data_IF_690971989879
#
_entry.id   IF_690971989879
#
_cell.length_a   1.000
_cell.length_b   1.000
_cell.length_c   1.000
_cell.angle_alpha   90.00
_cell.angle_beta   90.00
_cell.angle_gamma   90.00
#
_symmetry.space_group_name_H-M   'P 1'
#
loop_
_entity.id
_entity.type
_entity.pdbx_description
1 polymer ?
#
# COMPACT_ATOMS: atom_id res chain seq x y z
N UNK A 1 22.31 1.09 -33.25
CA UNK A 1 22.94 1.47 -31.60
C UNK A 1 21.71 1.26 -30.43
N UNK A 2 22.19 0.66 -29.66
CA UNK A 2 20.76 0.26 -28.59
C UNK A 2 21.62 1.09 -27.67
N UNK A 3 21.19 2.53 -27.42
CA UNK A 3 20.95 3.05 -26.16
C UNK A 3 20.03 2.71 -24.95
N UNK A 4 20.66 1.75 -23.77
CA UNK A 4 20.02 1.04 -22.83
C UNK A 4 18.88 1.71 -22.55
N UNK A 5 17.79 0.96 -23.17
CA UNK A 5 16.61 1.26 -22.37
C UNK A 5 16.81 1.47 -20.62
N UNK A 6 16.58 2.99 -20.41
CA UNK A 6 16.33 3.26 -19.19
C UNK A 6 14.88 2.94 -18.45
N UNK A 7 14.67 1.58 -17.92
CA UNK A 7 13.44 0.95 -17.25
C UNK A 7 12.97 1.97 -16.50
N UNK A 8 11.60 1.56 -16.43
CA UNK A 8 10.53 2.69 -15.44
C UNK A 8 11.05 2.53 -14.13
N UNK A 9 11.66 1.64 -13.39
CA UNK A 9 12.04 1.80 -12.48
C UNK A 9 13.36 3.26 -12.37
N UNK A 10 14.22 3.56 -13.27
CA UNK A 10 14.92 4.58 -13.04
C UNK A 10 14.75 5.79 -13.18
N UNK A 11 13.65 5.87 -13.99
CA UNK A 11 12.49 7.11 -13.98
C UNK A 11 12.09 7.57 -12.95
N UNK A 12 11.22 6.57 -12.21
CA UNK A 12 10.35 6.70 -11.11
C UNK A 12 11.71 7.10 -9.77
N UNK A 13 13.02 6.44 -9.73
CA UNK A 13 13.66 6.96 -8.87
C UNK A 13 14.31 8.18 -8.90
N UNK A 14 14.60 8.76 -10.02
CA UNK A 14 15.12 10.35 -10.17
C UNK A 14 13.40 11.45 -9.94
N UNK A 15 13.14 10.44 -10.06
CA UNK A 15 11.24 11.91 -9.97
C UNK A 15 11.22 11.50 -8.85
N UNK A 16 11.36 10.91 -7.87
CA UNK A 16 11.70 10.79 -6.32
C UNK A 16 12.57 11.09 -5.25
N UNK A 17 13.44 11.15 -6.01
CA UNK A 17 14.60 12.25 -5.85
C UNK A 17 14.54 13.60 -5.56
N UNK A 18 14.12 14.09 -6.88
CA UNK A 18 13.73 15.26 -7.18
C UNK A 18 12.63 16.20 -6.33
N UNK A 19 11.54 15.45 -6.24
CA UNK A 19 10.25 15.60 -5.48
C UNK A 19 10.86 15.47 -3.84
N UNK A 20 11.57 14.33 -3.24
CA UNK A 20 11.71 14.46 -1.82
C UNK A 20 12.79 15.57 -1.30
N UNK A 21 13.50 16.27 -2.15
CA UNK A 21 14.24 17.40 -2.36
C UNK A 21 13.10 18.80 -2.40
N UNK A 22 11.93 18.89 -2.51
CA UNK A 22 10.88 20.11 -2.81
C UNK A 22 10.84 20.47 -4.35
N UNK A 23 11.71 19.83 -5.77
CA UNK A 23 12.06 19.96 -6.50
C UNK A 23 11.07 19.67 -7.47
N UNK A 24 9.82 20.27 -7.77
CA UNK A 24 8.38 19.10 -8.01
C UNK A 24 8.80 19.83 -8.91
N UNK A 25 8.95 20.76 -10.06
CA UNK A 25 9.16 21.06 -11.27
C UNK A 25 9.60 20.04 -12.03
N UNK A 26 11.40 19.71 -11.54
CA UNK A 26 11.79 18.59 -11.93
C UNK A 26 11.41 17.18 -11.80
N UNK A 27 10.81 16.90 -10.50
CA UNK A 27 10.00 15.71 -10.99
C UNK A 27 9.15 15.57 -11.94
N UNK A 28 8.33 16.55 -11.90
CA UNK A 28 7.25 16.78 -12.90
C UNK A 28 7.58 16.73 -14.66
N UNK A 29 8.28 17.36 -14.84
CA UNK A 29 9.12 16.55 -15.93
C UNK A 29 9.87 15.32 -15.96
N UNK A 30 10.06 14.53 -15.39
CA UNK A 30 10.37 13.21 -15.40
C UNK A 30 9.72 12.31 -15.35
N UNK A 31 8.47 12.57 -14.81
CA UNK A 31 6.69 12.16 -15.13
C UNK A 31 6.24 12.30 -16.53
N UNK A 32 7.11 13.37 -17.57
CA UNK A 32 6.43 14.09 -18.74
C UNK A 32 7.32 13.04 -19.89
N UNK A 33 8.09 13.48 -19.37
CA UNK A 33 9.14 12.16 -20.21
C UNK A 33 9.09 10.76 -19.80
N UNK A 34 8.33 10.51 -19.08
CA UNK A 34 7.79 9.03 -19.15
C UNK A 34 6.62 8.86 -19.94
N UNK A 35 6.14 9.14 -19.81
CA UNK A 35 4.39 9.74 -20.53
C UNK A 35 4.89 9.78 -22.18
N UNK A 36 5.65 10.51 -22.31
CA UNK A 36 5.99 10.57 -24.04
C UNK A 36 6.86 10.11 -24.47
N UNK A 37 7.42 8.83 -23.34
CA UNK A 37 8.40 7.92 -24.07
C UNK A 37 7.20 6.66 -24.07
N UNK A 38 6.15 6.80 -23.65
CA UNK A 38 5.13 5.00 -22.97
C UNK A 38 5.68 4.60 -22.11
N UNK A 39 6.77 5.08 -21.09
CA UNK A 39 7.24 4.45 -19.80
C UNK A 39 6.10 3.92 -18.71
N UNK A 40 5.39 3.22 -18.54
CA UNK A 40 4.50 2.99 -17.31
C UNK A 40 5.17 2.72 -15.97
N UNK A 41 4.73 3.55 -14.88
CA UNK A 41 5.51 2.45 -13.50
C UNK A 41 3.87 1.82 -13.75
N UNK A 42 4.99 0.34 -13.20
CA UNK A 42 3.87 -0.84 -12.50
C UNK A 42 3.42 -0.11 -11.10
N UNK A 43 1.96 -0.68 -10.88
CA UNK A 43 0.89 -0.71 -10.24
C UNK A 43 1.60 -1.10 -9.17
N UNK A 44 0.92 -0.58 -7.84
CA UNK A 44 0.69 -1.16 -6.62
C UNK A 44 -0.07 -2.31 -6.45
N UNK A 45 0.35 -3.88 -6.30
CA UNK A 45 -1.05 -4.55 -6.35
C UNK A 45 -0.97 -5.47 -5.16
N UNK A 46 -2.31 -5.39 -4.50
CA UNK A 46 -2.39 -7.04 -2.96
C UNK A 46 -3.25 -8.09 -3.43
N UNK A 47 -2.57 -9.13 -3.80
CA UNK A 47 -3.80 -10.17 -3.76
C UNK A 47 -3.60 -10.70 -2.08
N UNK A 48 -4.98 -11.46 -2.07
CA UNK A 48 -5.32 -12.51 -1.00
C UNK A 48 -6.36 -13.69 -1.54
N UNK A 49 -5.91 -14.47 -0.98
CA UNK A 49 -6.70 -15.96 -0.94
C UNK A 49 -7.42 -15.95 0.22
N UNK A 50 -8.81 -15.98 -0.05
CA UNK A 50 -9.97 -16.34 0.52
C UNK A 50 -10.65 -17.71 0.10
N UNK A 51 -11.02 -18.86 0.87
CA UNK A 51 -12.00 -19.86 0.03
C UNK A 51 -11.31 -20.41 -0.95
N UNK A 52 -10.18 -20.50 -1.46
CA UNK A 52 -9.80 -21.19 -2.27
C UNK A 52 -9.28 -20.05 -3.50
N UNK A 53 -10.12 -18.78 -3.67
CA UNK A 53 -10.28 -17.95 -4.20
C UNK A 53 -8.95 -16.69 -3.97
N UNK A 54 -8.10 -16.16 -5.46
CA UNK A 54 -7.22 -15.00 -5.24
C UNK A 54 -8.21 -13.96 -5.85
N UNK A 55 -8.09 -12.80 -4.55
CA UNK A 55 -8.77 -11.77 -5.00
C UNK A 55 -7.21 -10.52 -4.93
N UNK A 56 -7.68 -9.41 -5.79
CA UNK A 56 -6.60 -8.80 -6.31
C UNK A 56 -7.48 -7.26 -6.08
N UNK A 57 -6.09 -6.08 -5.62
CA UNK A 57 -6.91 -5.13 -5.24
C UNK A 57 -5.71 -4.22 -5.78
N UNK A 58 -6.10 -2.69 -6.30
CA UNK A 58 -5.32 -1.98 -6.69
C UNK A 58 -5.63 -0.65 -5.71
N UNK A 59 -4.79 0.08 -6.21
CA UNK A 59 -5.32 1.33 -5.23
C UNK A 59 -6.41 2.28 -5.33
N UNK A 60 -7.56 2.30 -4.27
CA UNK A 60 -8.95 2.63 -4.43
C UNK A 60 -9.63 1.72 -5.75
N UNK A 61 -9.55 0.33 -5.26
CA UNK A 61 -9.86 -0.65 -6.54
C UNK A 61 -11.34 -0.48 -6.14
N UNK A 62 -12.76 -0.20 -7.53
CA UNK A 62 -13.90 -0.25 -7.21
C UNK A 62 -14.22 -1.50 -8.10
N UNK A 63 -13.75 -2.35 -8.66
CA UNK A 63 -14.11 -3.52 -9.41
C UNK A 63 -14.40 -4.96 -8.43
N UNK A 64 -14.49 -4.55 -7.26
CA UNK A 64 -14.34 -6.13 -6.78
C UNK A 64 -15.93 -6.20 -6.29
N UNK A 65 -17.00 -7.54 -6.66
CA UNK A 65 -18.15 -7.41 -6.15
C UNK A 65 -18.78 -7.03 -4.84
N UNK A 66 -18.02 -7.27 -4.22
CA UNK A 66 -18.26 -6.62 -2.78
C UNK A 66 -17.32 -5.20 -2.30
N UNK A 67 -17.22 -4.61 -2.98
CA UNK A 67 -16.85 -3.30 -3.20
C UNK A 67 -17.20 -2.62 -1.99
N UNK A 68 -19.06 -2.67 -2.07
CA UNK A 68 -19.20 -1.77 -0.72
C UNK A 68 -18.90 -1.85 1.00
N UNK A 69 -18.86 -3.44 0.85
CA UNK A 69 -18.57 -4.11 2.30
C UNK A 69 -16.94 -3.77 2.57
N UNK A 70 -16.21 -3.80 1.58
CA UNK A 70 -14.58 -3.55 1.65
C UNK A 70 -14.64 -1.90 2.49
N UNK A 71 -15.24 -0.95 1.38
CA UNK A 71 -15.13 0.48 2.07
C UNK A 71 -15.62 0.84 3.03
N UNK A 72 -16.96 0.39 3.65
CA UNK A 72 -17.32 0.44 5.03
C UNK A 72 -16.16 0.18 6.07
N UNK A 73 -15.90 -1.41 5.47
CA UNK A 73 -15.04 -2.06 6.36
C UNK A 73 -13.37 -1.04 6.71
N UNK A 74 -13.21 -0.35 5.93
CA UNK A 74 -12.12 0.39 5.37
C UNK A 74 -12.68 1.86 6.23
N UNK A 75 -13.80 2.08 6.31
CA UNK A 75 -14.04 3.28 6.96
C UNK A 75 -13.86 3.27 8.66
N UNK A 76 -14.35 1.91 9.07
CA UNK A 76 -14.59 1.01 10.24
C UNK A 76 -13.10 1.42 11.01
N UNK A 77 -12.31 1.01 10.19
CA UNK A 77 -10.71 0.24 9.97
C UNK A 77 -9.91 1.46 10.32
N UNK A 78 -10.69 2.64 9.34
CA UNK A 78 -9.66 4.03 9.81
C UNK A 78 -10.37 4.96 11.04
N UNK A 79 -11.12 4.76 11.24
CA UNK A 79 -11.80 5.22 12.45
C UNK A 79 -11.06 4.24 13.85
N UNK A 80 -10.77 2.89 13.96
CA UNK A 80 -10.27 2.29 15.30
C UNK A 80 -8.90 2.75 15.29
N UNK A 81 -7.93 2.58 14.07
CA UNK A 81 -7.07 3.06 13.82
C UNK A 81 -6.66 4.14 14.07
N UNK A 82 -7.43 5.53 13.90
CA UNK A 82 -7.33 6.80 14.78
C UNK A 82 -7.27 6.91 16.39
N UNK A 83 -8.35 5.83 16.64
CA UNK A 83 -8.27 5.97 18.17
C UNK A 83 -7.24 5.24 18.46
N UNK A 84 -6.91 4.16 17.97
CA UNK A 84 -5.26 3.66 18.46
C UNK A 84 -4.08 4.60 17.97
N UNK A 85 -3.94 5.58 17.64
CA UNK A 85 -3.34 6.66 17.64
C UNK A 85 -2.20 6.40 16.78
N UNK A 86 -2.77 5.97 14.99
CA UNK A 86 -1.96 5.57 14.12
C UNK A 86 -1.80 7.00 13.31
N UNK A 87 -0.82 7.77 12.93
CA UNK A 87 -0.45 8.76 12.20
C UNK A 87 -0.16 8.41 10.54
N UNK A 88 -1.05 8.69 9.66
CA UNK A 88 -0.49 8.81 8.45
C UNK A 88 1.18 9.33 8.30
N UNK A 89 1.67 8.44 7.27
CA UNK A 89 3.35 8.72 7.32
C UNK A 89 2.90 9.32 5.49
N UNK A 90 2.55 10.91 6.09
CA UNK A 90 2.63 11.69 4.69
C UNK A 90 3.40 11.57 3.73
N UNK A 91 4.67 11.74 4.23
CA UNK A 91 6.01 12.36 3.55
C UNK A 91 6.41 10.94 2.51
N UNK A 92 5.45 9.92 2.71
CA UNK A 92 6.15 8.58 1.81
C UNK A 92 5.22 9.14 0.13
N UNK A 93 3.94 10.19 0.10
CA UNK A 93 3.35 10.43 -0.71
C UNK A 93 3.95 11.29 -1.52
N UNK A 94 5.14 11.09 -2.55
CA UNK A 94 5.87 12.27 -3.34
C UNK A 94 5.02 12.94 -4.46
N UNK A 95 3.86 13.76 -3.64
CA UNK A 95 2.79 14.21 -5.10
C UNK A 95 2.97 15.71 -3.86
N UNK A 96 2.89 17.02 -5.10
CA UNK A 96 2.92 17.86 -4.58
C UNK A 96 0.92 18.19 -4.53
N UNK A 97 0.42 17.85 -3.14
CA UNK A 97 -0.60 17.49 -2.98
C UNK A 97 -0.89 18.04 -1.59
N UNK A 98 -1.77 18.47 -1.52
CA UNK A 98 -2.27 18.92 0.21
C UNK A 98 -2.58 17.72 1.06
N UNK A 99 -1.95 17.95 2.91
CA UNK A 99 -1.72 16.20 3.55
C UNK A 99 -2.95 15.99 3.65
N UNK A 100 -3.86 16.44 3.82
CA UNK A 100 -5.51 15.78 3.74
C UNK A 100 -5.54 14.72 2.02
N UNK A 101 -4.98 15.15 1.30
CA UNK A 101 -5.23 14.68 -0.27
C UNK A 101 -4.37 13.52 -0.05
N UNK A 102 -3.12 13.41 0.67
CA UNK A 102 -2.12 12.22 0.95
C UNK A 102 -2.58 11.48 2.03
N UNK A 103 -3.17 11.97 2.77
CA UNK A 103 -4.00 10.78 3.87
C UNK A 103 -5.20 9.89 3.55
N UNK A 104 -5.57 10.42 2.13
CA UNK A 104 -6.79 10.26 1.51
C UNK A 104 -6.09 8.93 0.50
N UNK A 105 -5.06 9.23 -0.08
CA UNK A 105 -4.53 8.52 -1.03
C UNK A 105 -3.99 7.14 -0.15
N UNK A 106 -3.71 7.09 0.72
CA UNK A 106 -2.66 6.28 1.57
C UNK A 106 -3.77 5.23 2.24
N UNK A 107 -4.75 6.05 2.32
CA UNK A 107 -6.08 5.53 3.05
C UNK A 107 -6.60 4.12 2.21
N UNK A 108 -6.56 4.41 0.99
CA UNK A 108 -6.95 3.61 -0.31
C UNK A 108 -6.03 2.77 -0.83
N UNK A 109 -5.00 2.55 -0.04
CA UNK A 109 -3.89 1.46 -0.66
C UNK A 109 -4.49 -0.08 -0.97
N UNK A 110 -3.68 -0.93 -1.62
CA UNK A 110 -4.05 -2.21 -1.97
C UNK A 110 -4.43 -3.22 -0.53
N UNK A 111 -3.06 -2.87 -0.04
CA UNK A 111 -3.16 -3.47 1.24
C UNK A 111 -4.43 -3.28 2.29
N UNK A 112 -5.23 -1.82 2.34
CA UNK A 112 -6.24 -2.04 3.54
C UNK A 112 -6.89 -2.68 2.54
N UNK A 113 -6.80 -2.86 1.09
CA UNK A 113 -8.38 -3.11 0.54
C UNK A 113 -8.30 -4.87 0.67
N UNK A 114 -7.33 -5.16 0.83
CA UNK A 114 -7.31 -6.82 0.45
C UNK A 114 -7.24 -7.18 1.98
N UNK A 115 -6.51 -6.66 3.20
CA UNK A 115 -6.99 -6.99 4.96
C UNK A 115 -8.30 -6.64 4.96
N UNK A 116 -9.25 -5.65 4.84
CA UNK A 116 -10.36 -5.70 4.75
C UNK A 116 -11.46 -6.23 4.16
N UNK A 117 -10.99 -7.06 3.32
CA UNK A 117 -11.65 -8.36 2.40
C UNK A 117 -11.44 -9.37 3.17
N UNK A 118 -10.20 -9.57 3.82
CA UNK A 118 -9.77 -11.02 4.70
C UNK A 118 -10.45 -10.62 5.87
N UNK A 119 -11.03 -9.54 6.42
CA UNK A 119 -11.81 -9.52 8.07
C UNK A 119 -13.53 -9.45 7.75
N UNK A 120 -13.46 -9.27 6.48
CA UNK A 120 -15.27 -9.34 6.46
C UNK A 120 -15.47 -11.18 5.94
N UNK A 121 -14.13 -11.35 5.32
CA UNK A 121 -14.42 -12.68 4.54
C UNK A 121 -14.21 -14.04 5.48
N UNK A 122 -13.51 -13.79 6.28
CA UNK A 122 -13.37 -15.02 7.28
C UNK A 122 -13.47 -14.67 8.99
N UNK A 123 -13.64 -15.80 9.57
CA UNK A 123 -13.94 -15.64 10.38
C UNK A 123 -12.50 -15.33 12.20
N UNK A 124 -13.37 -14.17 12.73
CA UNK A 124 -12.51 -14.08 13.93
C UNK A 124 -11.36 -14.93 14.21
N UNK A 125 -9.87 -14.59 14.63
CA UNK A 125 -8.85 -15.34 14.52
C UNK A 125 -8.30 -15.86 13.25
N UNK A 126 -8.77 -15.96 12.39
CA UNK A 126 -8.06 -16.67 11.30
C UNK A 126 -6.87 -15.77 10.92
N UNK A 127 -5.87 -16.28 10.46
CA UNK A 127 -5.08 -15.63 9.91
C UNK A 127 -4.92 -15.23 8.24
N UNK A 128 -4.73 -14.05 8.40
CA UNK A 128 -4.69 -12.91 7.07
C UNK A 128 -3.59 -13.47 5.92
N UNK A 129 -3.42 -13.77 4.57
CA UNK A 129 -2.50 -13.64 4.02
C UNK A 129 -2.57 -12.96 2.54
N UNK A 130 -1.59 -12.28 2.87
CA UNK A 130 -1.69 -10.66 1.85
C UNK A 130 -0.30 -11.29 0.95
N UNK A 131 -0.39 -10.94 -0.47
CA UNK A 131 0.68 -10.66 -1.37
C UNK A 131 0.71 -9.47 -2.14
N UNK A 132 2.45 -8.64 -1.79
CA UNK A 132 1.90 -7.21 -2.48
C UNK A 132 3.46 -7.56 -3.57
N UNK A 133 2.68 -6.67 -4.64
CA UNK A 133 3.98 -7.44 -6.12
C UNK A 133 5.02 -5.71 -5.41
N UNK A 134 5.27 -4.96 -4.46
CA UNK A 134 6.40 -4.48 -4.27
C UNK A 134 6.21 -4.22 -3.10
N UNK A 135 7.45 -3.67 -2.55
CA UNK A 135 7.73 -3.04 -1.00
C UNK A 135 6.20 -2.53 -0.58
N UNK A 136 6.14 -3.08 0.71
CA UNK A 136 4.80 -2.52 1.09
C UNK A 136 5.72 -1.09 1.40
N UNK A 137 4.58 -0.11 1.98
CA UNK A 137 4.77 1.43 2.62
C UNK A 137 5.31 1.11 3.85
N UNK A 138 5.49 2.27 4.72
CA UNK A 138 6.17 2.75 5.77
C UNK A 138 4.54 2.59 6.75
N UNK A 139 3.43 3.37 6.09
CA UNK A 139 2.43 3.57 6.92
C UNK A 139 1.80 2.53 6.21
N UNK A 140 1.58 2.03 5.62
CA UNK A 140 0.97 -0.12 5.62
C UNK A 140 1.77 -0.79 6.73
N UNK A 141 3.05 -0.56 6.91
CA UNK A 141 3.79 -1.35 7.73
C UNK A 141 3.06 -0.88 8.83
N UNK A 142 2.90 -0.15 9.29
CA UNK A 142 2.86 0.31 10.72
C UNK A 142 1.34 0.46 10.82
N UNK A 143 0.19 0.73 9.99
CA UNK A 143 -0.83 0.38 9.67
C UNK A 143 -0.96 -1.43 10.52
N UNK A 144 -0.72 -2.22 9.57
CA UNK A 144 -1.04 -3.33 9.70
C UNK A 144 -0.42 -4.23 10.68
N UNK A 145 0.41 -3.58 11.91
CA UNK A 145 1.00 -3.79 13.30
C UNK A 145 -0.57 -3.29 13.97
N UNK A 146 -1.01 -2.34 13.58
CA UNK A 146 -2.37 -1.65 14.82
C UNK A 146 -3.37 -2.68 14.05
N UNK A 147 -3.96 -3.16 12.89
CA UNK A 147 -4.58 -4.22 12.71
C UNK A 147 -4.08 -5.44 13.15
N UNK A 148 -3.22 -6.06 13.46
CA UNK A 148 -2.75 -7.55 14.00
C UNK A 148 -3.06 -7.20 15.66
N UNK A 149 -2.90 -6.27 16.42
CA UNK A 149 -3.10 -5.77 17.93
C UNK A 149 -4.42 -6.07 18.05
N UNK A 150 -5.39 -4.84 17.15
CA UNK A 150 -6.91 -4.65 17.38
C UNK A 150 -7.63 -5.69 17.23
N UNK A 151 -7.71 -6.63 16.00
CA UNK A 151 -8.03 -7.28 15.71
C UNK A 151 -7.52 -9.00 16.26
N UNK A 152 -6.56 -8.81 17.29
CA UNK A 152 -6.37 -10.02 17.78
C UNK A 152 -5.49 -11.05 16.60
N UNK A 153 -5.78 -11.20 15.31
CA UNK A 153 -5.27 -11.56 13.92
C UNK A 153 -3.52 -11.45 13.64
N UNK A 154 -3.13 -12.61 14.01
CA UNK A 154 -2.33 -12.92 12.78
C UNK A 154 -1.74 -12.31 11.44
N UNK A 155 -1.42 -11.69 11.09
CA UNK A 155 -1.29 -11.21 9.34
C UNK A 155 0.15 -11.49 9.00
N UNK A 156 -0.35 -12.16 8.01
CA UNK A 156 1.56 -12.39 7.09
C UNK A 156 1.01 -11.55 5.59
N UNK A 157 2.05 -10.78 5.34
CA UNK A 157 2.62 -10.05 4.37
C UNK A 157 3.82 -10.56 3.49
N UNK A 158 4.00 -10.82 2.16
CA UNK A 158 4.60 -11.14 1.27
C UNK A 158 4.61 -10.12 0.44
N UNK A 159 6.10 -9.31 1.05
CA UNK A 159 6.38 -8.18 -0.45
C UNK A 159 7.22 -8.18 -1.26
N UNK A 160 8.09 -7.53 -2.25
CA UNK A 160 8.90 -7.94 -3.15
C UNK A 160 10.49 -8.22 -2.57
N UNK A 161 10.60 -8.24 -1.40
CA UNK A 161 12.13 -8.21 -0.50
C UNK A 161 11.73 -9.42 0.57
N UNK A 162 10.56 -9.57 1.37
CA UNK A 162 10.87 -10.47 2.27
C UNK A 162 9.13 -10.76 3.19
N UNK A 163 8.88 -11.85 3.60
CA UNK A 163 7.97 -11.86 4.38
C UNK A 163 7.64 -11.45 6.13
N UNK A 164 6.94 -10.50 6.23
CA UNK A 164 6.28 -9.65 7.06
C UNK A 164 5.53 -10.31 8.39
N UNK A 165 5.92 -10.77 9.10
CA UNK A 165 4.70 -11.47 10.24
C UNK A 165 4.31 -10.38 11.36
N UNK A 166 2.93 -9.88 11.29
CA UNK A 166 2.54 -9.42 12.37
C UNK A 166 1.54 -9.88 13.17
N UNK A 167 1.70 -10.12 14.90
CA UNK A 167 1.06 -10.10 15.17
C UNK A 167 1.30 -9.08 16.88
N UNK A 168 0.39 -8.83 17.43
CA UNK A 168 0.41 -8.03 19.07
C UNK A 168 1.04 -6.99 18.66
N UNK A 169 0.82 -5.97 17.10
CA UNK A 169 1.08 -4.74 16.93
C UNK A 169 3.03 -4.56 16.99
N UNK A 170 3.19 -5.66 16.95
CA UNK A 170 5.03 -6.05 15.93
C UNK A 170 4.86 -6.47 14.83
N UNK A 171 5.89 -6.14 13.98
CA UNK A 171 6.22 -7.17 13.00
C UNK A 171 7.66 -7.87 13.13
N UNK A 172 7.90 -9.03 12.27
CA UNK A 172 9.02 -10.29 12.34
C UNK A 172 10.42 -9.48 11.87
N UNK A 173 10.32 -8.35 11.30
CA UNK A 173 10.93 -7.46 10.22
C UNK A 173 11.62 -6.36 11.19
N UNK A 174 11.29 -6.10 11.94
CA UNK A 174 12.23 -5.45 13.82
C UNK A 174 12.26 -3.88 13.10
N UNK A 175 11.36 -3.54 12.36
CA UNK A 175 11.12 -2.19 11.03
C UNK A 175 12.01 -1.70 10.31
N UNK A 176 12.79 -2.82 9.45
CA UNK A 176 13.94 -2.96 8.98
C UNK A 176 13.06 -3.24 7.35
N UNK A 177 12.03 -2.45 7.49
CA UNK A 177 10.62 -2.21 6.19
C UNK A 177 11.90 -2.57 5.16
#
# INVERSE_FOLDING_TARGET
>A
MNHGAVDSGTYVLLSNVYASSGKWKEAAQIREKMKEGGILKEPGCSSIEVNNEIHEFLLGDLRHPQKGKIYKKLEELNQMLKEAGHTPATDVVLHDIEDWEKEQALAIHSERLAICYGLISTKPCTKIRVVKNLRVCDDCHSMIKLVAKITGRKIVVRDCKRFHHFENGNCSCGDYW
#
